data_IF_966037915368
#
_entry.id   IF_966037915368
#
_cell.length_a   1.000
_cell.length_b   1.000
_cell.length_c   1.000
_cell.angle_alpha   90.00
_cell.angle_beta   90.00
_cell.angle_gamma   90.00
#
_symmetry.space_group_name_H-M   'P 1'
#
loop_
_entity.id
_entity.type
_entity.pdbx_description
1 polymer ?
#
# COMPACT_ATOMS: atom_id res chain seq x y z
N UNK A 1 13.52 13.17 12.05
CA UNK A 1 13.71 11.57 11.42
C UNK A 1 13.49 10.95 10.29
N UNK A 2 14.67 10.43 9.95
CA UNK A 2 14.55 9.82 8.57
C UNK A 2 13.17 8.89 8.43
N UNK A 3 13.00 8.41 7.23
CA UNK A 3 11.91 7.95 6.64
C UNK A 3 12.22 6.26 7.42
N UNK A 4 13.48 6.16 7.60
CA UNK A 4 13.81 4.69 8.45
C UNK A 4 13.47 4.63 9.30
N UNK A 5 14.12 5.38 9.90
CA UNK A 5 13.89 5.29 11.56
C UNK A 5 12.47 5.68 11.99
N UNK A 6 11.12 5.83 10.79
CA UNK A 6 9.93 5.81 11.44
C UNK A 6 9.44 4.70 10.85
N UNK A 7 10.01 3.93 9.98
CA UNK A 7 9.25 2.77 9.41
C UNK A 7 10.06 1.62 10.53
N UNK A 8 11.21 1.38 10.92
CA UNK A 8 11.54 1.16 12.00
C UNK A 8 10.40 1.17 13.27
N UNK A 9 10.48 2.34 13.86
CA UNK A 9 9.08 2.72 14.91
C UNK A 9 7.83 1.68 14.79
N UNK A 10 7.20 2.11 13.21
CA UNK A 10 5.83 1.31 13.08
C UNK A 10 6.07 0.07 12.67
N UNK A 11 7.21 -0.73 12.23
CA UNK A 11 7.45 -1.63 12.60
C UNK A 11 7.10 -2.95 14.12
N UNK A 12 8.18 -2.05 14.75
CA UNK A 12 7.95 -2.46 16.29
C UNK A 12 6.55 -2.55 16.92
N UNK A 13 5.86 -1.13 16.77
CA UNK A 13 4.64 -1.39 17.25
C UNK A 13 3.19 -1.97 16.48
N UNK A 14 3.28 -2.14 15.20
CA UNK A 14 2.09 -2.35 14.45
C UNK A 14 2.64 -3.91 13.85
N UNK A 15 4.11 -4.90 14.12
CA UNK A 15 4.02 -5.75 12.81
C UNK A 15 5.14 -5.35 11.89
N UNK A 16 5.68 -6.49 10.63
CA UNK A 16 6.35 -5.74 9.73
C UNK A 16 5.12 -6.07 8.23
N UNK A 17 3.99 -6.23 8.64
CA UNK A 17 3.16 -6.51 7.73
C UNK A 17 3.74 -4.96 6.41
N UNK A 18 3.84 -5.79 4.77
CA UNK A 18 4.07 -4.65 4.14
C UNK A 18 3.13 -5.31 3.01
N UNK A 19 1.81 -4.92 2.48
CA UNK A 19 1.06 -5.21 1.45
C UNK A 19 1.26 -5.11 0.03
N UNK A 20 1.71 -5.87 -1.08
CA UNK A 20 1.57 -5.95 -2.15
C UNK A 20 0.05 -5.44 -2.78
N UNK A 21 -0.31 -4.33 -3.49
CA UNK A 21 -1.60 -3.76 -3.51
C UNK A 21 -1.74 -4.09 -5.54
N UNK A 22 -1.30 -5.09 -5.76
CA UNK A 22 -1.13 -5.59 -7.24
C UNK A 22 -2.34 -7.07 -7.59
N UNK A 23 -3.67 -6.59 -8.35
CA UNK A 23 -3.77 -7.59 -8.81
C UNK A 23 -3.98 -7.96 -10.02
N UNK A 24 -4.12 -8.47 -10.02
CA UNK A 24 -4.04 -9.86 -11.49
C UNK A 24 -4.37 -9.26 -12.81
N UNK A 25 -3.34 -8.85 -13.53
CA UNK A 25 -3.68 -8.02 -14.94
C UNK A 25 -4.58 -8.80 -15.80
N UNK A 26 -5.60 -7.30 -16.30
CA UNK A 26 -6.99 -7.38 -16.69
C UNK A 26 -8.18 -8.20 -15.90
N UNK A 27 -8.03 -8.23 -14.48
CA UNK A 27 -8.92 -8.81 -13.95
C UNK A 27 -10.02 -7.75 -13.31
N UNK A 28 -11.43 -7.63 -13.29
CA UNK A 28 -12.07 -6.87 -12.60
C UNK A 28 -11.80 -6.00 -11.64
N UNK A 29 -10.48 -6.37 -10.94
CA UNK A 29 -10.01 -5.29 -9.90
C UNK A 29 -8.77 -4.56 -10.05
N UNK A 30 -8.17 -4.91 -11.05
CA UNK A 30 -7.52 -4.00 -11.78
C UNK A 30 -7.95 -3.00 -12.91
N UNK A 31 -8.24 -2.06 -10.91
CA UNK A 31 -8.38 -0.73 -11.59
C UNK A 31 -7.45 0.28 -10.62
N UNK A 32 -7.00 1.30 -11.01
CA UNK A 32 -6.51 2.19 -9.86
C UNK A 32 -7.15 2.24 -8.88
N UNK A 33 -8.41 2.81 -8.90
CA UNK A 33 -9.68 3.14 -7.66
C UNK A 33 -9.50 1.70 -7.00
N UNK A 34 -9.88 0.81 -7.22
CA UNK A 34 -9.81 -0.60 -6.47
C UNK A 34 -8.66 -1.01 -5.87
N UNK A 35 -7.29 -0.43 -6.47
CA UNK A 35 -6.05 -0.55 -5.74
C UNK A 35 -5.77 0.33 -4.83
N UNK A 36 -6.07 1.47 -4.81
CA UNK A 36 -6.36 2.75 -3.67
C UNK A 36 -7.41 2.58 -2.57
N UNK A 37 -8.49 1.37 -3.34
CA UNK A 37 -9.32 0.96 -2.23
C UNK A 37 -8.07 0.16 -1.27
N UNK A 38 -7.86 -0.38 -1.77
CA UNK A 38 -7.52 -1.61 -1.20
C UNK A 38 -5.86 -1.57 -0.35
N UNK A 39 -5.56 -0.23 -0.59
CA UNK A 39 -4.02 0.34 -0.39
C UNK A 39 -5.00 0.70 0.89
N UNK A 40 -5.97 1.65 0.69
CA UNK A 40 -6.13 1.80 2.06
C UNK A 40 -7.18 1.02 3.16
N UNK A 41 -7.25 0.24 2.72
CA UNK A 41 -7.84 -0.89 3.55
C UNK A 41 -6.68 -1.74 4.15
N UNK A 42 -5.51 -1.86 3.61
CA UNK A 42 -4.31 -2.27 4.00
C UNK A 42 -3.61 -1.57 5.09
N UNK A 43 -3.85 -0.20 4.57
CA UNK A 43 -3.27 0.97 5.77
C UNK A 43 -4.10 0.89 7.03
N UNK A 44 -5.14 0.97 6.93
CA UNK A 44 -5.99 0.93 8.00
C UNK A 44 -6.41 -0.16 8.75
N UNK A 45 -5.92 -1.61 8.41
CA UNK A 45 -5.76 -2.89 8.74
C UNK A 45 -4.25 -2.86 9.46
N UNK A 46 -3.62 -2.43 9.39
CA UNK A 46 -1.94 -2.12 10.22
C UNK A 46 -0.72 -2.63 8.91
N UNK A 47 -1.10 -2.35 7.95
CA UNK A 47 0.24 -2.08 7.02
C UNK A 47 1.08 -1.41 7.51
N UNK A 48 2.28 -1.55 7.45
CA UNK A 48 2.94 -0.53 7.66
C UNK A 48 3.78 0.32 6.36
N UNK A 49 3.78 -0.43 5.06
CA UNK A 49 3.88 0.02 3.98
C UNK A 49 3.31 -0.80 3.00
N UNK A 50 2.94 -0.22 1.62
CA UNK A 50 2.55 -0.61 0.64
C UNK A 50 3.44 -0.77 -0.29
N UNK A 51 3.20 -1.60 -1.59
CA UNK A 51 3.79 -1.91 -2.76
C UNK A 51 2.91 -1.66 -4.01
N UNK A 52 3.14 -0.62 -4.23
CA UNK A 52 2.22 -0.29 -6.20
C UNK A 52 2.67 -0.48 -7.35
N UNK A 53 1.91 -1.10 -8.09
CA UNK A 53 2.93 -1.00 -9.67
C UNK A 53 1.96 0.15 -10.44
N UNK A 54 2.60 0.96 -11.12
CA UNK A 54 1.96 1.40 -12.19
C UNK A 54 2.15 2.52 -12.22
N UNK A 55 1.95 3.94 -13.08
CA UNK A 55 1.81 5.33 -12.32
C UNK A 55 0.46 5.83 -12.20
N UNK A 56 -0.53 5.52 -12.68
CA UNK A 56 -2.03 5.21 -12.67
C UNK A 56 -2.24 4.82 -11.27
N UNK A 57 -1.74 3.67 -10.90
CA UNK A 57 -1.97 3.21 -9.41
C UNK A 57 -1.50 4.24 -8.60
N UNK A 58 0.03 4.38 -8.79
CA UNK A 58 0.39 5.12 -7.61
C UNK A 58 -0.03 6.49 -7.83
N UNK A 59 -0.83 7.21 -8.24
CA UNK A 59 -1.31 8.42 -8.74
C UNK A 59 -2.70 8.44 -7.93
N UNK A 60 -3.31 7.30 -7.57
CA UNK A 60 -4.76 7.00 -7.19
C UNK A 60 -4.14 6.93 -5.87
N UNK A 61 -3.16 6.25 -5.74
CA UNK A 61 -3.54 6.06 -3.74
C UNK A 61 -2.75 6.83 -3.30
N UNK A 62 -1.72 8.15 -4.40
CA UNK A 62 -0.99 9.05 -3.60
C UNK A 62 -1.70 10.33 -4.85
N UNK A 63 -2.26 10.94 -4.25
CA UNK A 63 -2.85 12.30 -5.13
C UNK A 63 -1.95 13.25 -4.84
#
# INVERSE_FOLDING_TARGET
MSLLAQLDQRIRHHGGLIVSCQPVPGSPLDNPAIVAAMALAAEQAGAVALRIEGLANLQAVRP
#
